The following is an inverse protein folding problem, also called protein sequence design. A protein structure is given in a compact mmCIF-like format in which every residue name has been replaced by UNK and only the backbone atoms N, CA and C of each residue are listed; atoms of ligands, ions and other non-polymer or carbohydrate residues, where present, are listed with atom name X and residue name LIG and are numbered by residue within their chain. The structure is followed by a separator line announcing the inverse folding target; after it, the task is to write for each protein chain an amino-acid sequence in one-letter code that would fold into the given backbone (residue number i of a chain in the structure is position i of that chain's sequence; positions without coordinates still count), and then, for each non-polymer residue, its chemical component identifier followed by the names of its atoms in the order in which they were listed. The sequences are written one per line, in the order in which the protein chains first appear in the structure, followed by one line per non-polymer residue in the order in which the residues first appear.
data_IF_792841487617
#
_entry.id   IF_792841487617
#
_cell.length_a   1.000
_cell.length_b   1.000
_cell.length_c   1.000
_cell.angle_alpha   90.00
_cell.angle_beta   90.00
_cell.angle_gamma   90.00
#
_symmetry.space_group_name_H-M   'P 1'
#
loop_
_entity.id
_entity.type
_entity.pdbx_description
1 polymer ?
#
# COMPACT_ATOMS: atom_id res chain seq x y z
N UNK A 1 4.63 -1.94 19.72
CA UNK A 1 4.65 -1.39 17.79
C UNK A 1 3.23 -1.19 17.23
N UNK A 2 2.91 0.14 17.66
CA UNK A 2 1.44 0.16 17.07
C UNK A 2 1.39 0.78 15.25
N UNK A 3 0.79 0.23 15.25
CA UNK A 3 0.35 0.36 13.10
C UNK A 3 -0.38 1.82 13.28
N UNK A 4 -0.30 2.66 12.34
CA UNK A 4 -0.72 3.68 12.12
C UNK A 4 -1.33 3.74 11.38
N UNK A 5 -1.00 3.48 10.23
CA UNK A 5 -1.60 3.31 9.00
C UNK A 5 -1.23 1.92 8.56
N UNK A 6 -2.43 0.65 7.97
CA UNK A 6 -2.17 -0.16 6.75
C UNK A 6 -3.19 0.04 5.94
N UNK A 7 -2.87 -0.50 4.60
CA UNK A 7 -3.75 -0.60 3.41
C UNK A 7 -3.74 -1.54 2.53
N UNK A 8 -4.38 -2.61 2.18
CA UNK A 8 -4.46 -3.90 1.61
C UNK A 8 -5.26 -3.48 0.41
N UNK A 9 -4.94 -4.12 -0.82
CA UNK A 9 -5.07 -3.81 -1.93
C UNK A 9 -5.10 -5.10 -2.99
N UNK A 10 -6.24 -5.88 -3.25
CA UNK A 10 -5.93 -7.05 -4.30
C UNK A 10 -5.73 -6.20 -5.71
N UNK A 11 -5.10 -6.62 -6.09
CA UNK A 11 -4.67 -6.86 -7.92
C UNK A 11 -4.90 -7.95 -8.61
N UNK A 12 -6.44 -7.34 -9.43
CA UNK A 12 -6.57 -8.54 -10.39
C UNK A 12 -5.58 -8.47 -11.57
N UNK A 13 -5.02 -9.59 -12.08
CA UNK A 13 -4.43 -9.70 -13.58
C UNK A 13 -5.16 -9.47 -14.82
N UNK A 14 -4.41 -9.31 -15.99
CA UNK A 14 -5.24 -9.28 -17.24
C UNK A 14 -5.95 -10.43 -17.29
N UNK A 15 -6.07 -11.36 -16.59
CA UNK A 15 -7.31 -12.30 -16.85
C UNK A 15 -8.46 -12.25 -15.80
N UNK A 16 -8.26 -11.22 -15.10
CA UNK A 16 -9.37 -11.41 -14.17
C UNK A 16 -9.40 -12.02 -12.55
N UNK A 17 -8.07 -12.89 -12.26
CA UNK A 17 -7.65 -13.47 -11.56
C UNK A 17 -7.03 -12.55 -10.59
N UNK A 18 -7.53 -12.19 -9.01
CA UNK A 18 -6.79 -11.59 -8.09
C UNK A 18 -5.73 -12.24 -7.39
N UNK A 19 -4.73 -12.31 -8.05
CA UNK A 19 -3.15 -12.89 -7.69
C UNK A 19 -2.16 -12.09 -7.24
N UNK A 20 -2.47 -10.47 -7.15
CA UNK A 20 -1.49 -9.62 -7.17
C UNK A 20 -2.33 -9.11 -5.64
N UNK A 21 -1.39 -8.79 -4.90
CA UNK A 21 -1.36 -7.47 -3.50
C UNK A 21 -0.93 -6.81 -3.10
N UNK A 22 -1.46 -5.44 -2.57
CA UNK A 22 0.06 -4.36 -2.61
C UNK A 22 -0.54 -4.40 -1.13
N UNK A 23 0.00 -4.53 0.12
CA UNK A 23 -0.09 -3.98 1.28
C UNK A 23 0.71 -2.91 1.62
N UNK A 24 0.52 -1.34 2.39
CA UNK A 24 1.28 -0.71 2.67
C UNK A 24 1.16 -0.50 4.34
N UNK A 25 1.60 -0.68 5.03
CA UNK A 25 2.04 -0.63 6.32
C UNK A 25 3.03 0.58 6.71
N UNK A 26 2.49 1.37 7.51
CA UNK A 26 3.18 2.70 8.48
C UNK A 26 2.74 2.26 10.19
N UNK A 27 4.14 2.26 10.91
CA UNK A 27 3.99 2.49 11.96
C UNK A 27 4.26 3.62 12.86
N UNK A 28 3.54 3.90 13.96
CA UNK A 28 3.38 5.02 14.65
C UNK A 28 5.46 4.99 15.43
N UNK A 29 5.52 6.08 14.75
CA UNK A 29 7.22 6.65 15.06
C UNK A 29 7.86 6.31 14.29
N UNK A 30 7.43 5.82 13.06
CA UNK A 30 8.52 5.51 11.94
C UNK A 30 8.04 7.04 10.74
N UNK A 31 9.11 7.03 10.30
CA UNK A 31 8.93 8.20 8.92
C UNK A 31 8.65 7.49 7.72
N UNK A 32 8.78 6.12 7.85
CA UNK A 32 8.65 5.23 6.55
C UNK A 32 7.64 4.71 6.56
N UNK A 33 7.08 4.12 5.17
CA UNK A 33 6.01 2.80 5.23
C UNK A 33 6.94 1.73 4.77
N UNK A 34 6.44 0.90 4.94
CA UNK A 34 6.63 -0.42 4.24
C UNK A 34 5.83 -0.78 3.16
N UNK A 35 5.94 -1.00 2.37
CA UNK A 35 5.22 -1.49 1.05
C UNK A 35 5.76 -2.87 0.68
N UNK A 36 4.30 -3.51 0.79
CA UNK A 36 4.69 -4.69 -0.02
C UNK A 36 3.76 -4.61 -1.47
N UNK A 37 4.55 -5.39 -2.66
CA UNK A 37 3.76 -5.46 -3.66
C UNK A 37 4.07 -7.22 -4.28
N UNK A 38 2.92 -7.31 -4.47
CA UNK A 38 2.74 -9.21 -5.17
C UNK A 38 2.13 -8.69 -6.65
N UNK A 39 2.99 -9.09 -7.28
CA UNK A 39 2.47 -8.97 -8.69
C UNK A 39 1.64 -9.94 -9.10
N UNK A 40 0.79 -9.38 -9.25
CA UNK A 40 -0.74 -10.13 -9.95
C UNK A 40 -0.18 -11.30 -11.42
N UNK A 41 0.85 -10.53 -12.27
CA UNK A 41 0.98 -11.50 -13.52
C UNK A 41 2.58 -12.26 -13.60
N UNK A 42 3.32 -12.14 -12.67
CA UNK A 42 4.69 -13.18 -12.72
C UNK A 42 4.72 -13.95 -11.07
N UNK A 43 3.87 -13.31 -10.17
CA UNK A 43 3.50 -14.07 -8.62
C UNK A 43 5.04 -13.06 -8.17
N UNK A 44 5.75 -12.70 -8.39
CA UNK A 44 7.03 -11.63 -8.07
C UNK A 44 6.61 -11.00 -6.42
N UNK A 45 6.68 -11.09 -5.83
CA UNK A 45 6.93 -10.60 -4.55
C UNK A 45 8.28 -9.80 -3.89
N UNK A 46 7.67 -8.30 -3.38
CA UNK A 46 8.77 -7.31 -3.37
C UNK A 46 8.74 -6.57 -2.09
N UNK A 47 9.00 -6.36 -1.58
CA UNK A 47 8.85 -5.48 0.11
C UNK A 47 9.83 -4.26 -0.01
N UNK A 48 9.71 -2.97 -0.13
CA UNK A 48 10.43 -2.00 0.24
C UNK A 48 9.96 -0.44 1.16
N UNK A 49 10.56 -0.05 1.97
CA UNK A 49 10.30 0.75 2.74
C UNK A 49 10.36 1.94 2.04
N UNK A 50 9.35 3.34 2.22
CA UNK A 50 9.71 4.11 1.26
C UNK A 50 8.87 5.20 1.90
N UNK A 51 9.74 6.45 2.05
CA UNK A 51 9.25 7.35 2.72
C UNK A 51 7.98 7.61 2.81
N UNK A 52 6.61 8.05 3.71
CA UNK A 52 5.86 8.26 4.09
C UNK A 52 5.06 9.34 4.48
N UNK A 53 4.99 9.78 3.31
CA UNK A 53 4.39 11.55 3.40
C UNK A 53 3.06 11.52 3.46
N UNK A 54 2.66 12.20 4.94
CA UNK A 54 0.91 12.33 4.70
C UNK A 54 0.60 12.24 3.86
N UNK A 55 -0.84 11.68 3.52
CA UNK A 55 -1.70 12.06 2.63
C UNK A 55 -2.79 12.88 3.50
N UNK A 56 -3.03 14.39 2.80
CA UNK A 56 -3.22 15.36 3.97
C UNK A 56 -4.34 15.16 3.86
N UNK A 57 -4.99 15.24 5.50
CA UNK A 57 -6.49 15.45 5.70
C UNK A 57 -6.77 16.55 6.15
N UNK A 58 -7.34 17.68 5.10
CA UNK A 58 -8.83 18.52 4.98
C UNK A 58 -9.21 19.61 3.80
N UNK A 59 -10.57 18.67 2.89
CA UNK A 59 -10.77 19.68 1.88
C UNK A 59 -10.00 19.73 0.57
N UNK A 60 -8.65 19.32 0.51
CA UNK A 60 -7.96 19.81 -0.99
C UNK A 60 -7.13 18.52 -0.88
N UNK A 61 -7.13 17.67 -1.15
CA UNK A 61 -6.37 16.56 -1.06
C UNK A 61 -5.13 16.50 -2.05
N UNK A 62 -4.30 16.44 -1.85
CA UNK A 62 -2.51 16.03 -2.38
C UNK A 62 -3.13 14.32 -2.11
N UNK A 63 -3.54 13.38 -3.18
CA UNK A 63 -3.42 11.98 -3.36
C UNK A 63 -2.13 11.86 -3.09
N UNK A 64 -1.67 10.80 -2.09
CA UNK A 64 -0.04 10.00 -2.34
C UNK A 64 -0.19 8.70 -3.25
N UNK A 65 0.50 9.62 -4.10
CA UNK A 65 0.38 8.19 -5.15
C UNK A 65 1.52 7.30 -5.12
N UNK A 66 1.49 6.21 -5.08
CA UNK A 66 2.34 5.16 -5.04
C UNK A 66 2.33 4.67 -6.19
N UNK A 67 3.47 4.63 -7.11
CA UNK A 67 3.76 4.27 -8.08
C UNK A 67 4.55 3.12 -8.43
N UNK A 68 3.99 1.40 -8.17
CA UNK A 68 4.22 0.71 -8.12
C UNK A 68 4.65 0.14 -9.15
N UNK A 69 5.93 -0.32 -9.49
CA UNK A 69 6.27 -1.26 -10.67
C UNK A 69 6.93 -2.25 -10.10
N UNK A 70 6.33 -2.94 -10.86
CA UNK A 70 7.69 -4.55 -10.37
C UNK A 70 8.43 -4.84 -10.79
N UNK A 71 9.41 -4.94 -10.12
CA UNK A 71 11.08 -5.09 -10.53
C UNK A 71 11.39 -6.21 -12.08
N UNK A 72 10.50 -7.36 -12.03
CA UNK A 72 10.34 -8.60 -12.46
C UNK A 72 9.48 -8.55 -13.74
N UNK A 73 8.19 -8.11 -13.87
CA UNK A 73 7.32 -7.44 -14.65
C UNK A 73 7.13 -6.66 -14.83
N UNK A 74 6.91 -5.84 -16.24
CA UNK A 74 6.66 -4.29 -16.75
C UNK A 74 4.72 -4.06 -16.01
N UNK A 75 4.93 -4.52 -15.20
CA UNK A 75 2.96 -4.50 -14.43
C UNK A 75 3.55 -3.10 -13.50
N UNK A 76 2.68 -1.73 -13.93
CA UNK A 76 2.93 -0.91 -12.97
C UNK A 76 1.60 -0.73 -12.42
N UNK A 77 1.09 -0.40 -11.10
CA UNK A 77 -0.33 -0.13 -10.52
C UNK A 77 -0.03 1.20 -9.75
N UNK A 78 -1.15 2.12 -10.33
CA UNK A 78 -0.53 3.21 -9.79
C UNK A 78 -1.70 3.57 -8.59
N UNK A 79 -1.25 3.32 -7.40
CA UNK A 79 -2.20 3.22 -6.31
C UNK A 79 -2.52 5.31 -5.86
N UNK A 80 -3.98 5.79 -6.81
CA UNK A 80 -3.87 7.04 -6.56
C UNK A 80 -4.96 7.56 -5.49
N UNK A 81 -5.85 6.66 -4.59
CA UNK A 81 -6.04 6.92 -3.49
C UNK A 81 -5.79 5.91 -2.50
N UNK A 82 -5.11 5.87 -1.22
CA UNK A 82 -4.93 4.97 -0.15
C UNK A 82 -6.13 5.24 0.58
N UNK A 83 -6.98 4.82 0.94
CA UNK A 83 -8.39 4.40 1.86
C UNK A 83 -7.77 4.31 3.19
N UNK A 84 -7.60 5.03 3.95
CA UNK A 84 -7.10 4.93 5.34
C UNK A 84 -7.82 3.51 5.60
N UNK A 85 -7.44 2.66 5.99
CA UNK A 85 -7.96 1.83 6.39
C UNK A 85 -7.21 1.00 7.80
N UNK A 86 -7.69 2.25 8.62
CA UNK A 86 -7.21 2.02 10.33
C UNK A 86 -8.30 1.10 10.39
N UNK A 87 -7.72 -0.26 10.55
CA UNK A 87 -8.49 -1.52 11.27
C UNK A 87 -8.37 -0.80 12.67
N UNK A 88 -9.26 -0.38 13.15
CA UNK A 88 -8.78 -0.08 15.13
C UNK A 88 -8.70 -1.55 15.56
N UNK A 89 -7.18 -1.56 15.79
CA UNK A 89 -6.65 -2.49 16.32
C UNK A 89 -6.98 -1.73 17.89
N UNK A 90 -8.65 -1.49 17.88
CA UNK A 90 -9.12 -1.32 19.49
C UNK A 90 -8.26 -1.75 20.42
N UNK A 91 -7.91 -1.29 21.01
CA UNK A 91 -7.22 -1.80 22.51
C UNK A 91 -7.61 -1.59 23.44
N UNK A 92 -7.84 -3.29 23.98
CA UNK A 92 -8.86 -4.15 25.28
C UNK A 92 -9.12 -3.17 25.89
N UNK A 93 -10.13 -2.84 26.57
CA UNK A 93 -9.92 -2.47 27.77
C UNK A 93 -10.73 -3.74 28.94
#
# INVERSE_FOLDING_TARGET
MQIEYITTRDLANSKGEVKGRVRIIKLVGEEEATVELKCPECGYFEKRKEKWEEPFVSGQGQNQKFNLKCSKCDFSVKLLKLKKEIKKLTKKK
#
